data_IF_001913542939
#
_entry.id   IF_001913542939
#
_cell.length_a   1.000
_cell.length_b   1.000
_cell.length_c   1.000
_cell.angle_alpha   90.00
_cell.angle_beta   90.00
_cell.angle_gamma   90.00
#
_symmetry.space_group_name_H-M   'P 1'
#
loop_
_entity.id
_entity.type
_entity.pdbx_description
1 polymer ?
#
# COMPACT_ATOMS: atom_id res chain seq x y z
N UNK A 1 -15.02 5.97 -8.02
CA UNK A 1 -14.12 6.18 -6.46
C UNK A 1 -13.16 6.61 -6.90
N UNK A 2 -12.51 6.46 -7.46
CA UNK A 2 -11.01 7.22 -8.43
C UNK A 2 -11.28 8.54 -7.92
N UNK A 3 -11.74 9.31 -9.32
CA UNK A 3 -11.97 10.16 -9.29
C UNK A 3 -12.15 11.20 -8.20
N UNK A 4 -12.85 10.86 -7.02
CA UNK A 4 -13.10 11.92 -5.74
C UNK A 4 -11.90 11.59 -4.95
N UNK A 5 -11.54 10.22 -5.18
CA UNK A 5 -10.31 10.20 -4.24
C UNK A 5 -8.87 9.57 -4.57
N UNK A 6 -8.55 10.24 -5.68
CA UNK A 6 -7.63 10.32 -6.84
C UNK A 6 -6.47 10.88 -6.61
N UNK A 7 -5.13 11.38 -7.02
CA UNK A 7 -4.22 11.97 -7.29
C UNK A 7 -4.38 13.35 -7.74
N UNK A 8 -5.59 13.19 -8.68
CA UNK A 8 -5.71 14.38 -9.49
C UNK A 8 -7.08 14.80 -9.58
N UNK A 9 -7.54 15.89 -9.72
CA UNK A 9 -8.54 16.99 -9.52
C UNK A 9 -9.26 16.69 -10.87
N UNK A 10 -10.17 15.32 -11.11
CA UNK A 10 -11.00 15.33 -11.82
C UNK A 10 -12.05 15.37 -11.56
N UNK A 11 -12.96 15.92 -10.37
CA UNK A 11 -13.96 16.29 -9.69
C UNK A 11 -13.95 17.73 -8.53
N UNK A 12 -14.62 18.35 -8.23
CA UNK A 12 -14.96 19.67 -7.69
C UNK A 12 -14.54 18.79 -6.17
N UNK A 13 -15.07 17.59 -5.64
CA UNK A 13 -14.76 16.97 -4.28
C UNK A 13 -13.07 16.14 -4.00
N UNK A 14 -12.57 16.24 -5.25
CA UNK A 14 -11.52 15.50 -5.54
C UNK A 14 -10.18 17.40 -5.77
N UNK A 15 -8.78 16.20 -5.34
CA UNK A 15 -8.71 14.72 -5.42
C UNK A 15 -8.69 14.56 -3.88
N UNK A 16 -8.54 13.45 -3.81
CA UNK A 16 -7.96 12.88 -1.96
C UNK A 16 -9.54 13.36 -1.02
N UNK A 17 -10.79 13.52 -1.66
CA UNK A 17 -12.13 13.68 -0.93
C UNK A 17 -11.66 12.85 0.76
N UNK A 18 -11.98 13.52 1.58
CA UNK A 18 -12.02 13.04 3.26
C UNK A 18 -10.88 12.61 3.46
N UNK A 19 -9.27 13.18 2.62
CA UNK A 19 -8.24 12.66 2.88
C UNK A 19 -7.83 11.30 2.47
N UNK A 20 -8.46 10.46 1.50
CA UNK A 20 -8.39 9.21 1.29
C UNK A 20 -8.19 8.85 -0.18
N UNK A 21 -6.98 8.14 -0.78
CA UNK A 21 -6.27 7.28 -1.86
C UNK A 21 -7.18 6.25 -2.34
N UNK A 22 -7.80 6.19 -3.13
CA UNK A 22 -8.15 4.71 -3.89
C UNK A 22 -7.40 4.16 -5.20
N UNK A 23 -6.28 4.77 -5.24
CA UNK A 23 -5.69 4.56 -6.44
C UNK A 23 -5.15 2.98 -6.11
N UNK A 24 -4.90 2.28 -7.65
CA UNK A 24 -4.43 0.84 -7.61
C UNK A 24 -2.40 1.03 -7.05
N UNK A 25 -2.00 2.97 -7.41
CA UNK A 25 -0.65 2.88 -7.21
C UNK A 25 0.04 2.52 -5.90
N UNK A 26 1.23 1.85 -5.89
CA UNK A 26 2.30 0.94 -5.32
C UNK A 26 2.44 1.98 -4.19
N UNK A 27 2.50 1.51 -2.93
CA UNK A 27 3.08 1.71 -1.96
C UNK A 27 4.62 0.37 -1.73
N UNK A 28 4.94 0.78 -0.68
CA UNK A 28 6.14 -0.29 -0.24
C UNK A 28 5.83 -1.92 -0.30
N UNK A 29 4.82 -2.01 0.08
CA UNK A 29 3.91 -3.32 0.56
C UNK A 29 2.96 -3.19 0.22
N UNK A 30 1.97 -2.46 0.38
CA UNK A 30 0.27 -2.57 -0.27
C UNK A 30 0.18 -1.62 -1.20
N UNK A 31 -0.55 -1.63 -2.22
CA UNK A 31 -1.28 -0.51 -3.11
C UNK A 31 -1.95 0.51 -2.13
N UNK A 32 -2.33 1.94 -2.23
CA UNK A 32 -3.07 2.86 -1.28
C UNK A 32 -4.34 2.55 -1.68
N UNK A 33 -4.95 1.93 -2.00
CA UNK A 33 -6.14 1.43 -1.83
C UNK A 33 -6.53 0.78 -1.11
N UNK A 34 -5.29 -0.05 -1.03
CA UNK A 34 -5.77 -1.45 0.41
C UNK A 34 -5.39 -0.98 1.07
N UNK A 35 -4.05 0.14 1.53
CA UNK A 35 -3.84 0.37 2.45
C UNK A 35 -4.82 0.98 3.21
N UNK A 36 -5.64 2.16 2.68
CA UNK A 36 -6.16 3.10 2.85
C UNK A 36 -7.45 2.24 2.96
N UNK A 37 -8.30 1.45 2.73
CA UNK A 37 -9.44 0.89 3.05
C UNK A 37 -9.17 0.22 4.52
N UNK A 38 -8.04 -0.34 4.51
CA UNK A 38 -7.18 -1.29 5.96
C UNK A 38 -7.67 0.29 7.22
N UNK A 39 -6.76 1.10 6.80
CA UNK A 39 -6.18 2.30 8.02
C UNK A 39 -7.76 2.83 8.40
N UNK A 40 -8.41 2.72 7.28
CA UNK A 40 -9.84 3.47 7.57
C UNK A 40 -11.04 2.59 8.04
N UNK A 41 -10.36 1.31 8.43
CA UNK A 41 -11.61 0.62 8.90
C UNK A 41 -12.91 0.61 7.88
N UNK A 42 -12.33 0.15 6.44
CA UNK A 42 -13.53 0.14 5.34
C UNK A 42 -14.37 -1.52 5.66
N UNK A 43 -13.15 -2.43 6.21
CA UNK A 43 -13.33 -3.44 5.79
C UNK A 43 -12.81 -3.87 7.24
N UNK A 44 -14.11 -5.01 7.56
CA UNK A 44 -13.73 -5.59 8.85
C UNK A 44 -14.04 -7.21 8.81
N UNK A 45 -12.61 -7.94 8.36
CA UNK A 45 -12.02 -8.82 7.83
C UNK A 45 -11.89 -10.07 9.58
N UNK A 46 -11.99 -9.20 10.42
CA UNK A 46 -11.73 -10.07 12.13
C UNK A 46 -10.12 -9.55 12.00
N UNK A 47 -8.78 -9.37 11.48
CA UNK A 47 -7.67 -9.28 11.65
C UNK A 47 -7.47 -10.70 12.71
N UNK A 48 -6.01 -10.14 12.40
CA UNK A 48 -5.31 -11.83 13.09
C UNK A 48 -5.23 -11.31 14.95
N UNK A 49 -6.66 -11.15 15.04
CA UNK A 49 -6.88 -10.98 16.86
C UNK A 49 -6.88 -12.49 17.69
N UNK A 50 -6.24 -12.35 18.84
CA UNK A 50 -6.28 -14.02 19.83
C UNK A 50 -7.79 -13.89 20.37
N UNK A 51 -9.07 -13.89 19.60
CA UNK A 51 -10.35 -13.39 19.91
C UNK A 51 -11.05 -14.84 18.68
N UNK A 52 -11.85 -15.52 19.45
CA UNK A 52 -13.20 -15.95 18.64
C UNK A 52 -14.32 -15.87 19.26
N UNK A 53 -15.35 -16.95 18.39
CA UNK A 53 -16.93 -16.89 19.01
C UNK A 53 -17.25 -15.53 18.93
N UNK A 54 -16.53 -14.38 18.16
CA UNK A 54 -17.44 -13.38 17.54
C UNK A 54 -18.98 -13.41 17.90
N UNK A 55 -19.65 -11.91 18.21
CA UNK A 55 -20.98 -12.66 18.03
C UNK A 55 -21.68 -11.85 16.30
N UNK A 56 -22.93 -12.48 16.37
CA UNK A 56 -23.24 -12.57 15.01
C UNK A 56 -23.08 -10.61 13.95
N UNK A 57 -22.73 -11.11 13.07
CA UNK A 57 -22.47 -9.43 12.10
C UNK A 57 -21.35 -8.77 12.57
N UNK A 58 -20.62 -9.08 13.62
CA UNK A 58 -19.38 -8.18 13.81
C UNK A 58 -18.11 -8.26 12.55
N UNK A 59 -17.92 -9.15 11.86
CA UNK A 59 -17.30 -9.58 10.67
C UNK A 59 -18.20 -9.34 9.39
N UNK A 60 -17.23 -10.02 8.54
CA UNK A 60 -17.49 -9.72 6.98
C UNK A 60 -18.03 -8.58 6.21
N UNK A 61 -18.85 -8.86 5.30
CA UNK A 61 -19.53 -7.88 4.31
C UNK A 61 -20.15 -7.21 5.25
N UNK A 62 -21.34 -7.70 6.35
CA UNK A 62 -22.50 -7.09 6.89
C UNK A 62 -21.81 -6.23 8.36
N UNK A 63 -20.60 -6.32 8.35
CA UNK A 63 -19.93 -5.30 9.42
C UNK A 63 -18.82 -4.18 8.51
N UNK A 64 -19.19 -4.34 7.31
CA UNK A 64 -17.70 -3.71 6.24
C UNK A 64 -18.97 -2.03 6.32
N UNK A 65 -18.00 -1.49 6.96
CA UNK A 65 -18.54 0.33 5.85
C UNK A 65 -18.74 0.51 4.84
N UNK A 66 -17.46 0.00 4.10
CA UNK A 66 -17.58 -0.45 2.54
C UNK A 66 -18.65 -0.58 2.10
N UNK A 67 -19.57 -1.68 2.18
CA UNK A 67 -20.40 -2.37 1.59
C UNK A 67 -21.55 -0.76 1.21
N UNK A 68 -21.69 0.10 1.91
CA UNK A 68 -23.27 1.03 2.50
C UNK A 68 -22.42 1.73 1.55
N UNK A 69 -20.64 2.46 1.48
CA UNK A 69 -20.34 3.21 0.36
C UNK A 69 -20.45 3.00 -1.23
N UNK A 70 -21.12 2.00 -1.46
CA UNK A 70 -21.03 1.32 -2.76
C UNK A 70 -22.39 1.35 -3.46
N UNK A 71 -23.59 1.45 -2.26
CA UNK A 71 -24.90 1.27 -2.49
C UNK A 71 -26.23 2.18 -3.09
N UNK A 72 -25.32 3.59 -3.13
CA UNK A 72 -26.00 4.50 -3.79
C UNK A 72 -26.35 5.51 -2.83
N UNK A 73 -25.80 5.21 -1.13
CA UNK A 73 -25.98 6.30 -0.21
C UNK A 73 -24.86 7.31 0.08
N UNK A 74 -23.71 7.35 -0.37
CA UNK A 74 -22.73 8.00 -0.56
C UNK A 74 -22.28 8.34 -1.73
N UNK A 75 -22.63 9.61 -1.91
CA UNK A 75 -22.47 10.81 -3.06
C UNK A 75 -23.24 9.72 -4.11
N UNK A 76 -24.41 9.54 -4.13
CA UNK A 76 -25.14 8.48 -5.30
C UNK A 76 -24.17 7.08 -5.81
N UNK A 77 -23.20 7.03 -5.50
CA UNK A 77 -22.02 6.26 -6.26
C UNK A 77 -22.88 4.44 -5.71
N UNK A 78 -23.45 4.22 -6.61
CA UNK A 78 -23.97 2.48 -6.65
C UNK A 78 -22.68 1.98 -8.01
N UNK A 79 -22.07 0.91 -7.40
CA UNK A 79 -21.65 -0.02 -8.38
C UNK A 79 -22.28 -1.12 -8.57
N UNK A 80 -22.41 -1.78 -9.55
CA UNK A 80 -23.12 -3.09 -10.35
C UNK A 80 -23.70 -4.06 -9.40
N UNK A 81 -24.34 -4.78 -9.49
CA UNK A 81 -24.51 -5.88 -8.74
C UNK A 81 -23.44 -6.88 -8.65
N UNK A 82 -22.52 -7.26 -9.95
CA UNK A 82 -21.15 -8.27 -10.39
C UNK A 82 -20.50 -7.44 -9.17
N UNK A 83 -20.00 -6.10 -9.38
CA UNK A 83 -19.23 -5.67 -8.66
C UNK A 83 -19.33 -5.85 -6.99
N UNK A 84 -20.62 -5.66 -6.73
CA UNK A 84 -20.79 -5.48 -4.95
C UNK A 84 -20.66 -7.00 -4.88
N UNK A 85 -20.97 -7.89 -5.92
CA UNK A 85 -20.76 -9.46 -5.55
C UNK A 85 -19.32 -9.65 -5.34
N UNK A 86 -18.52 -9.38 -6.25
CA UNK A 86 -16.72 -9.17 -5.86
C UNK A 86 -16.80 -8.59 -4.75
N UNK A 87 -16.87 -7.76 -4.65
CA UNK A 87 -16.15 -6.83 -2.88
C UNK A 87 -16.85 -7.24 -1.94
N UNK A 88 -18.27 -8.04 -1.88
CA UNK A 88 -18.75 -8.93 -0.90
C UNK A 88 -17.79 -10.14 -0.69
N UNK A 89 -18.06 -11.10 -1.56
CA UNK A 89 -17.26 -12.22 -1.41
C UNK A 89 -15.61 -12.09 -1.43
N UNK A 90 -14.97 -11.33 -1.75
CA UNK A 90 -13.49 -10.94 -1.40
C UNK A 90 -13.63 -10.72 0.35
N UNK A 91 -14.42 -9.80 0.71
CA UNK A 91 -14.21 -9.44 2.55
C UNK A 91 -14.74 -10.62 2.94
N UNK A 92 -15.84 -11.63 2.77
CA UNK A 92 -15.87 -13.01 2.89
C UNK A 92 -14.85 -13.95 2.88
N UNK A 93 -14.14 -13.62 2.15
CA UNK A 93 -12.77 -14.58 1.88
C UNK A 93 -11.62 -13.68 2.38
N UNK A 94 -11.83 -13.14 3.67
CA UNK A 94 -10.98 -12.44 4.75
C UNK A 94 -10.12 -11.33 3.89
N UNK A 95 -10.66 -10.56 2.93
CA UNK A 95 -10.08 -9.48 2.21
C UNK A 95 -8.33 -9.07 2.03
N UNK A 96 -7.76 -10.21 1.38
CA UNK A 96 -6.54 -11.29 1.25
C UNK A 96 -5.62 -9.89 0.14
N UNK A 97 -4.73 -9.24 0.25
CA UNK A 97 -4.11 -8.16 -0.83
C UNK A 97 -3.26 -8.92 -1.84
N UNK A 98 -2.33 -10.19 -1.50
CA UNK A 98 -2.80 -10.71 -2.85
C UNK A 98 -3.15 -11.60 -3.72
N UNK A 99 -3.58 -12.02 -4.37
CA UNK A 99 -4.93 -12.75 -5.03
C UNK A 99 -4.04 -14.30 -5.69
N UNK A 100 -2.86 -14.25 -4.93
CA UNK A 100 -2.02 -15.64 -5.01
C UNK A 100 -1.05 -15.86 -4.05
N UNK A 101 -0.71 -17.30 -3.81
CA UNK A 101 -0.02 -17.69 -2.37
C UNK A 101 1.54 -17.20 -3.09
N UNK A 102 2.00 -16.94 -4.40
CA UNK A 102 3.15 -16.61 -5.00
C UNK A 102 3.71 -15.17 -4.75
N UNK A 103 2.63 -14.63 -4.02
CA UNK A 103 3.35 -13.13 -3.17
C UNK A 103 3.67 -13.37 -1.48
N UNK A 104 3.89 -14.31 -1.31
CA UNK A 104 4.12 -14.39 0.05
C UNK A 104 5.22 -14.05 -0.01
N UNK A 105 6.03 -13.12 0.81
CA UNK A 105 7.17 -12.56 0.82
C UNK A 105 8.43 -12.32 0.03
N UNK A 106 7.62 -11.69 -0.91
CA UNK A 106 8.04 -11.40 -2.37
C UNK A 106 7.84 -9.97 -2.56
N UNK A 107 8.10 -9.00 -3.68
CA UNK A 107 8.02 -7.82 -4.66
C UNK A 107 7.38 -6.80 -3.18
N UNK A 108 8.05 -6.91 -2.22
CA UNK A 108 8.39 -6.05 -0.83
C UNK A 108 9.39 -5.07 -0.78
N UNK A 109 9.16 -3.69 -0.29
CA UNK A 109 10.22 -2.67 0.02
C UNK A 109 10.00 -2.82 1.46
N UNK A 110 11.21 -3.23 2.35
CA UNK A 110 10.61 -3.20 3.68
C UNK A 110 10.35 -4.94 4.00
N UNK A 111 9.77 -5.97 3.26
CA UNK A 111 9.80 -7.51 3.44
C UNK A 111 10.22 -7.45 5.07
N UNK A 112 9.58 -8.74 5.33
CA UNK A 112 10.14 -9.70 6.65
C UNK A 112 10.58 -11.02 6.28
N UNK A 113 11.30 -11.38 7.11
CA UNK A 113 11.98 -12.66 6.77
C UNK A 113 12.07 -13.19 8.22
N UNK A 114 11.39 -13.93 8.84
CA UNK A 114 11.87 -14.42 10.01
C UNK A 114 10.78 -13.54 10.86
N UNK A 115 9.95 -12.54 10.64
CA UNK A 115 9.72 -11.54 11.16
C UNK A 115 10.59 -10.31 11.48
N UNK A 116 11.97 -10.23 10.77
CA UNK A 116 13.02 -9.17 11.00
C UNK A 116 12.55 -8.36 9.53
N UNK A 117 12.11 -7.02 10.01
CA UNK A 117 12.01 -6.08 8.76
C UNK A 117 13.33 -6.10 8.16
N UNK A 118 13.15 -6.03 6.41
CA UNK A 118 14.06 -5.45 5.64
C UNK A 118 14.72 -4.14 5.72
N UNK A 119 15.76 -3.59 6.04
CA UNK A 119 15.98 -2.35 6.47
C UNK A 119 17.20 -1.64 5.14
N UNK A 120 17.63 -2.56 4.13
CA UNK A 120 18.61 -2.41 3.06
C UNK A 120 18.51 -1.05 2.73
N UNK A 121 17.25 -0.39 2.46
CA UNK A 121 17.39 0.56 1.75
C UNK A 121 17.67 1.93 1.98
N UNK A 122 17.87 1.53 3.95
CA UNK A 122 18.69 2.74 4.25
C UNK A 122 20.49 2.85 4.32
N UNK A 123 20.51 1.98 3.41
CA UNK A 123 21.92 1.81 2.41
C UNK A 123 22.15 2.39 1.61
N UNK A 124 21.20 2.56 0.69
CA UNK A 124 21.14 3.28 -0.22
C UNK A 124 21.73 4.62 -0.54
N UNK A 125 22.73 4.80 -1.51
CA UNK A 125 22.81 6.44 -1.63
C UNK A 125 22.08 7.39 -1.39
N UNK A 126 20.98 7.41 -2.64
CA UNK A 126 19.81 8.35 -2.51
C UNK A 126 19.01 8.22 -1.23
N UNK A 127 18.69 7.55 -0.70
CA UNK A 127 18.42 6.97 0.87
C UNK A 127 18.66 7.78 1.62
N UNK A 128 19.73 7.74 1.60
CA UNK A 128 20.91 8.33 2.76
C UNK A 128 20.62 9.43 2.92
N UNK A 129 20.84 10.14 1.72
CA UNK A 129 20.71 11.82 1.48
C UNK A 129 19.54 12.25 1.50
N UNK A 130 18.60 11.14 1.06
CA UNK A 130 17.08 11.67 1.41
C UNK A 130 17.00 11.62 3.07
N UNK A 131 17.46 11.29 4.14
CA UNK A 131 16.92 10.83 5.71
C UNK A 131 17.59 12.08 6.06
N UNK A 132 18.97 12.24 5.51
CA UNK A 132 19.43 13.90 5.94
C UNK A 132 18.47 15.11 5.66
N UNK A 133 17.82 14.91 4.59
CA UNK A 133 16.82 16.31 4.08
C UNK A 133 15.92 15.86 5.01
N UNK A 134 14.96 15.00 5.05
CA UNK A 134 14.06 14.65 6.07
C UNK A 134 14.08 15.46 7.45
N UNK A 135 15.43 14.81 7.74
CA UNK A 135 15.79 15.50 9.24
C UNK A 135 15.94 16.82 9.42
N UNK A 136 16.74 17.51 8.54
CA UNK A 136 17.22 19.06 8.19
C UNK A 136 15.83 19.79 8.18
N UNK A 137 15.01 19.23 7.43
CA UNK A 137 13.72 20.35 6.49
C UNK A 137 12.60 19.96 7.25
N UNK A 138 12.22 19.07 7.93
CA UNK A 138 10.96 17.94 8.22
C UNK A 138 10.96 17.84 9.74
N UNK A 139 12.04 17.70 10.44
CA UNK A 139 12.51 16.99 11.67
C UNK A 139 12.07 18.25 12.96
N UNK A 140 11.94 19.09 12.80
CA UNK A 140 11.62 20.19 13.43
C UNK A 140 10.37 19.94 13.84
N UNK A 141 9.29 19.76 12.72
CA UNK A 141 8.01 19.64 13.08
C UNK A 141 7.34 18.10 13.42
N UNK A 142 7.67 17.74 12.61
CA UNK A 142 7.74 15.83 12.32
C UNK A 142 8.27 15.17 13.64
N UNK A 143 8.39 15.54 15.20
CA UNK A 143 8.45 14.80 16.26
C UNK A 143 7.26 14.24 16.80
N UNK A 144 7.29 13.06 18.01
CA UNK A 144 6.46 12.42 18.51
C UNK A 144 5.07 11.93 17.87
N UNK A 145 4.27 12.55 18.14
CA UNK A 145 3.03 11.59 16.94
C UNK A 145 2.96 12.28 15.85
N UNK A 146 3.77 13.08 15.43
CA UNK A 146 3.97 13.73 14.18
C UNK A 146 5.15 12.89 13.51
N UNK A 147 5.80 12.56 13.82
CA UNK A 147 7.19 11.66 13.44
C UNK A 147 6.66 10.98 11.62
N UNK A 148 7.46 11.38 10.84
CA UNK A 148 7.59 10.36 9.66
C UNK A 148 8.50 9.03 9.72
N UNK A 149 8.42 8.31 9.00
CA UNK A 149 9.02 7.00 7.98
C UNK A 149 10.31 7.58 7.60
N UNK A 150 11.51 7.15 8.66
CA UNK A 150 12.75 7.42 7.82
C UNK A 150 12.81 7.40 6.40
N UNK A 151 12.61 6.31 6.18
CA UNK A 151 12.36 5.36 4.56
C UNK A 151 11.26 4.61 4.42
N UNK A 152 11.19 3.95 3.12
CA UNK A 152 10.21 3.60 2.55
C UNK A 152 9.94 1.85 3.50
N UNK A 153 11.36 1.45 3.94
CA UNK A 153 11.03 0.17 4.71
C UNK A 153 10.84 0.72 5.63
N UNK A 154 10.18 1.83 6.62
CA UNK A 154 10.25 2.51 8.06
C UNK A 154 8.86 1.96 8.20
N UNK A 155 8.51 1.15 8.51
CA UNK A 155 7.09 0.84 9.54
C UNK A 155 6.34 1.56 10.76
N UNK A 156 7.46 2.40 11.09
CA UNK A 156 7.41 3.49 12.36
C UNK A 156 6.51 2.40 13.65
N UNK A 157 7.02 0.72 13.47
CA UNK A 157 7.19 -0.12 14.75
C UNK A 157 5.78 -0.58 14.65
N UNK A 158 4.56 -0.15 13.10
CA UNK A 158 3.40 -0.44 12.99
C UNK A 158 3.51 -1.74 11.93
N UNK A 159 4.06 -3.08 12.63
CA UNK A 159 3.55 -3.80 11.06
C UNK A 159 2.01 -4.42 10.80
N UNK A 160 2.07 -4.96 9.42
CA UNK A 160 0.84 -4.63 9.05
C UNK A 160 -0.27 -5.91 9.62
N UNK A 161 0.46 -6.99 10.61
CA UNK A 161 -0.86 -7.60 11.54
C UNK A 161 -0.98 -6.95 12.41
N UNK A 162 -0.24 -5.66 12.89
CA UNK A 162 -0.33 -5.59 14.53
C UNK A 162 -0.47 -3.33 14.02
N UNK A 163 -1.53 -3.45 13.14
CA UNK A 163 -2.21 -2.03 12.69
C UNK A 163 -2.73 -1.25 14.25
N UNK A 164 -2.31 0.11 14.83
CA UNK A 164 -2.57 0.53 15.57
C UNK A 164 -2.94 1.86 14.87
N UNK A 165 -5.08 1.55 15.23
CA UNK A 165 -5.14 2.66 14.84
C UNK A 165 -5.77 3.86 15.53
N UNK A 166 -5.35 3.70 16.84
CA UNK A 166 -5.69 5.15 17.84
C UNK A 166 -3.78 5.89 17.06
N UNK A 167 -2.96 5.42 16.64
CA UNK A 167 -2.01 6.03 16.86
C UNK A 167 -1.70 7.08 15.71
N UNK A 168 -1.38 8.41 16.47
CA UNK A 168 -1.86 9.25 15.12
C UNK A 168 -1.05 9.34 13.90
N UNK A 169 -0.09 8.73 13.78
CA UNK A 169 1.28 8.57 13.12
C UNK A 169 0.88 7.24 11.70
N UNK A 170 -0.40 6.78 12.11
CA UNK A 170 -1.15 5.83 11.31
C UNK A 170 -1.46 6.73 10.01
N UNK A 171 -1.81 7.74 9.42
CA UNK A 171 -1.57 8.93 8.40
C UNK A 171 -0.32 9.21 7.79
N UNK A 172 0.76 9.19 8.32
CA UNK A 172 2.18 9.26 7.75
C UNK A 172 2.74 7.55 7.64
N UNK A 173 2.00 6.77 7.39
CA UNK A 173 2.54 5.45 6.91
C UNK A 173 3.32 5.61 5.70
N UNK A 174 3.85 4.83 5.90
CA UNK A 174 4.89 4.33 4.26
C UNK A 174 4.46 3.72 3.00
N UNK A 175 3.07 3.26 3.57
CA UNK A 175 2.37 3.24 2.58
C UNK A 175 1.27 4.50 1.74
N UNK A 176 1.06 5.44 2.60
CA UNK A 176 0.80 6.35 1.79
C UNK A 176 1.54 7.90 1.42
N UNK A 177 2.74 7.58 2.21
CA UNK A 177 3.88 9.05 1.79
C UNK A 177 4.80 8.41 0.52
N UNK A 178 4.61 7.36 0.37
CA UNK A 178 5.30 7.12 -1.51
C UNK A 178 4.84 6.22 -2.14
N UNK A 179 4.39 6.89 -3.65
CA UNK A 179 4.02 6.52 -4.49
C UNK A 179 4.76 6.33 -5.43
N UNK A 180 5.41 4.52 -5.26
CA UNK A 180 6.12 4.04 -6.48
C UNK A 180 5.61 3.35 -7.73
N UNK A 181 4.51 4.04 -8.00
CA UNK A 181 4.00 3.87 -9.52
C UNK A 181 3.95 5.30 -10.22
N UNK A 182 3.81 6.76 -9.32
CA UNK A 182 4.15 8.22 -10.18
C UNK A 182 4.94 8.58 -8.83
N UNK A 183 5.98 8.86 -8.49
CA UNK A 183 7.15 9.07 -7.81
C UNK A 183 6.60 10.24 -7.39
N UNK A 184 6.29 11.58 -8.33
CA UNK A 184 5.86 12.83 -8.43
C UNK A 184 4.66 13.18 -7.33
N UNK A 185 4.01 11.97 -7.68
CA UNK A 185 2.55 12.69 -6.79
C UNK A 185 3.10 11.85 -5.05
N UNK A 186 4.06 11.19 -4.43
CA UNK A 186 4.13 11.09 -3.60
C UNK A 186 3.91 12.06 -2.27
N UNK A 187 3.12 11.83 -1.37
CA UNK A 187 2.98 12.93 -0.35
C UNK A 187 3.86 13.64 -0.05
N UNK A 188 4.90 13.04 0.67
CA UNK A 188 6.76 13.31 0.96
C UNK A 188 6.86 14.62 -0.27
N UNK A 189 6.54 14.66 -1.20
CA UNK A 189 6.70 15.79 -2.39
C UNK A 189 5.60 16.57 -2.33
N UNK A 190 4.34 16.33 -2.32
CA UNK A 190 3.61 17.45 -2.63
C UNK A 190 3.34 18.24 -1.34
N UNK A 191 3.12 17.43 0.05
CA UNK A 191 2.73 18.10 1.35
C UNK A 191 3.83 19.24 1.47
N UNK A 192 5.19 19.25 1.27
CA UNK A 192 6.02 20.89 1.39
C UNK A 192 6.28 21.07 -0.16
N UNK A 193 5.39 20.92 -1.01
CA UNK A 193 5.63 22.02 -1.93
C UNK A 193 4.42 23.30 -2.09
N UNK A 194 4.92 24.21 -3.07
CA UNK A 194 4.41 25.07 -3.12
C UNK A 194 2.67 24.89 -3.78
N UNK A 195 1.05 25.68 -3.38
CA UNK A 195 0.80 25.29 -4.20
C UNK A 195 0.45 25.63 -5.90
N UNK A 196 1.05 26.88 -5.99
CA UNK A 196 1.37 27.37 -7.51
C UNK A 196 2.77 26.17 -8.06
N UNK A 197 3.21 25.90 -7.41
CA UNK A 197 4.18 24.29 -8.26
C UNK A 197 3.42 23.13 -8.11
N UNK A 198 2.11 23.37 -8.12
CA UNK A 198 1.46 21.93 -8.06
C UNK A 198 1.49 20.72 -6.97
N UNK A 199 1.67 21.24 -6.02
CA UNK A 199 2.31 21.18 -4.26
C UNK A 199 0.77 21.41 -3.66
N UNK A 200 0.70 20.99 -2.34
CA UNK A 200 -0.41 21.42 -1.55
C UNK A 200 -0.26 22.23 -0.51
N UNK A 201 1.46 22.57 -0.17
CA UNK A 201 1.45 23.45 0.90
C UNK A 201 1.01 23.84 2.34
N UNK A 202 0.90 22.06 2.47
CA UNK A 202 0.66 22.04 3.69
C UNK A 202 1.56 21.57 5.15
N UNK A 203 3.39 21.94 4.65
CA UNK A 203 3.74 21.76 5.57
C UNK A 203 4.51 23.29 5.72
N UNK A 204 5.14 24.11 6.73
CA UNK A 204 5.54 24.93 6.92
C UNK A 204 6.91 25.11 7.17
N UNK A 205 8.04 26.26 6.74
CA UNK A 205 9.65 26.33 6.61
C UNK A 205 9.56 26.53 8.21
N UNK A 206 8.53 27.64 8.67
CA UNK A 206 8.63 28.11 10.11
C UNK A 206 8.29 27.29 11.31
N UNK A 207 7.89 26.19 10.90
CA UNK A 207 7.61 25.66 12.16
C UNK A 207 6.45 25.99 13.33
N UNK A 208 4.74 26.47 12.57
CA UNK A 208 3.83 26.97 13.68
C UNK A 208 2.54 25.38 13.27
N UNK A 209 2.06 25.13 14.35
CA UNK A 209 0.73 24.53 14.09
C UNK A 209 -0.56 25.12 13.39
N UNK A 210 0.35 26.82 13.37
CA UNK A 210 -0.94 28.01 12.77
C UNK A 210 -0.44 27.81 11.33
N UNK A 211 -1.84 28.23 10.43
CA UNK A 211 -1.60 28.42 9.07
C UNK A 211 -0.90 30.28 9.24
N UNK A 212 0.18 30.50 9.02
CA UNK A 212 0.68 31.86 9.10
C UNK A 212 0.51 32.44 7.88
N UNK A 213 -0.01 33.36 7.45
CA UNK A 213 -0.30 33.92 6.51
C UNK A 213 1.38 34.08 5.69
N UNK A 214 2.60 34.45 6.23
CA UNK A 214 3.39 34.66 5.41
C UNK A 214 4.32 32.81 5.55
N UNK A 215 3.35 32.18 5.89
CA UNK A 215 3.99 31.10 5.92
C UNK A 215 4.63 30.25 4.18
N UNK A 216 5.76 30.29 4.30
CA UNK A 216 6.59 29.95 3.09
C UNK A 216 6.42 28.23 2.65
N UNK A 217 5.98 27.94 1.41
CA UNK A 217 5.93 26.63 1.62
C UNK A 217 7.68 25.80 1.80
N UNK A 218 7.66 24.70 2.18
CA UNK A 218 9.00 24.05 2.45
C UNK A 218 10.22 24.18 1.35
N UNK A 219 8.86 23.52 -0.03
CA UNK A 219 10.19 23.80 -1.45
C UNK A 219 9.19 24.90 -2.37
N UNK A 220 9.56 25.70 -2.53
CA UNK A 220 9.12 26.71 -3.28
C UNK A 220 8.69 25.99 -4.63
N UNK A 221 9.23 25.47 -5.22
CA UNK A 221 9.33 24.75 -6.88
C UNK A 221 10.09 23.48 -6.69
N UNK A 222 9.55 22.39 -7.94
CA UNK A 222 10.30 21.14 -7.85
C UNK A 222 12.08 21.58 -8.79
N UNK A 223 12.17 22.50 -8.62
CA UNK A 223 13.84 22.74 -8.52
C UNK A 223 14.42 22.97 -7.36
N UNK A 224 13.92 22.64 -6.72
CA UNK A 224 14.70 22.79 -4.90
C UNK A 224 15.44 21.75 -4.69
N UNK A 225 16.88 21.83 -4.69
CA UNK A 225 17.93 20.27 -4.58
C UNK A 225 17.51 19.45 -3.38
N UNK A 226 16.98 20.03 -2.36
CA UNK A 226 16.07 19.04 -1.86
C UNK A 226 15.41 18.24 -1.98
N UNK A 227 14.23 19.27 -2.80
CA UNK A 227 12.94 18.28 -3.18
C UNK A 227 13.39 17.18 -4.18
N UNK A 228 14.78 16.95 -5.12
CA UNK A 228 15.07 16.78 -6.60
C UNK A 228 15.78 15.44 -5.74
N UNK A 229 16.53 15.59 -4.38
CA UNK A 229 16.86 14.97 -3.26
C UNK A 229 16.37 13.80 -2.95
N UNK A 230 14.85 14.16 -2.33
CA UNK A 230 13.95 13.33 -1.87
C UNK A 230 13.05 12.62 -3.05
N UNK A 231 12.90 13.24 -4.46
CA UNK A 231 12.34 12.33 -5.68
C UNK A 231 13.47 11.43 -6.52
N UNK A 232 14.90 11.69 -6.06
CA UNK A 232 15.63 10.89 -6.20
C UNK A 232 15.81 9.26 -5.84
N UNK A 233 15.66 9.11 -3.88
CA UNK A 233 15.51 8.35 -3.24
C UNK A 233 13.80 7.43 -3.55
N UNK A 234 12.88 8.27 -4.05
CA UNK A 234 11.49 7.43 -4.42
C UNK A 234 11.53 6.70 -5.96
N UNK A 235 12.70 7.83 -6.66
CA UNK A 235 13.04 6.55 -8.06
C UNK A 235 13.73 5.10 -7.78
N UNK A 236 14.71 5.74 -6.70
CA UNK A 236 15.94 4.74 -6.93
C UNK A 236 14.88 3.81 -5.80
N UNK A 237 13.80 3.55 -5.18
CA UNK A 237 12.83 2.39 -4.40
C UNK A 237 11.77 2.44 -5.66
N UNK A 238 11.32 2.86 -6.38
CA UNK A 238 10.51 2.55 -7.79
C UNK A 238 11.24 1.61 -8.68
N UNK A 239 12.38 2.42 -8.87
CA UNK A 239 13.13 0.76 -9.13
C UNK A 239 13.39 -0.46 -9.30
N UNK A 240 13.83 -0.18 -7.75
CA UNK A 240 14.02 -1.78 -7.07
C UNK A 240 12.50 -2.09 -7.08
N UNK A 241 11.65 -2.16 -6.89
CA UNK A 241 10.27 -2.32 -6.81
C UNK A 241 10.25 -2.92 -8.40
N UNK A 242 10.26 -2.11 -9.60
CA UNK A 242 10.33 -2.78 -10.78
C UNK A 242 11.58 -3.86 -10.62
N UNK A 243 12.78 -3.86 -10.39
CA UNK A 243 13.69 -5.18 -10.71
C UNK A 243 12.90 -6.32 -9.55
N UNK A 244 12.14 -6.34 -8.48
CA UNK A 244 11.96 -7.47 -7.31
C UNK A 244 10.38 -8.12 -8.29
N UNK A 245 9.58 -7.45 -8.46
CA UNK A 245 8.56 -6.96 -8.79
C UNK A 245 7.25 -7.52 -8.13
N UNK A 246 6.51 -7.34 -7.93
CA UNK A 246 5.32 -7.97 -7.16
C UNK A 246 3.95 -8.42 -7.66
N UNK A 247 2.71 -9.50 -7.40
CA UNK A 247 1.96 -10.21 -8.29
C UNK A 247 1.27 -9.38 -8.75
N UNK A 248 1.25 -8.47 -8.78
CA UNK A 248 -0.08 -7.67 -9.25
C UNK A 248 1.20 -6.88 -10.85
N UNK A 249 2.53 -6.92 -10.44
CA UNK A 249 2.99 -6.65 -11.71
C UNK A 249 3.88 -7.28 -13.45
N UNK A 250 4.03 -6.65 -14.15
CA UNK A 250 3.93 -7.51 -15.45
C UNK A 250 5.49 -8.67 -15.22
N UNK A 251 5.82 -9.20 -15.59
CA UNK A 251 6.96 -10.75 -15.55
C UNK A 251 7.13 -11.01 -13.91
N UNK A 252 6.49 -10.32 -12.91
CA UNK A 252 7.05 -11.25 -11.47
C UNK A 252 7.35 -12.47 -11.39
N UNK A 253 7.58 -13.05 -11.16
CA UNK A 253 8.05 -14.74 -10.64
C UNK A 253 8.00 -15.03 -9.67
N UNK A 254 8.19 -16.28 -9.29
CA UNK A 254 7.38 -16.41 -7.70
C UNK A 254 8.93 -16.84 -7.41
N UNK A 255 9.17 -16.82 -5.60
CA UNK A 255 10.03 -17.53 -5.09
C UNK A 255 10.53 -18.63 -5.36
N UNK A 256 11.70 -19.17 -5.02
CA UNK A 256 12.06 -20.86 -5.22
C UNK A 256 11.34 -21.38 -4.57
N UNK A 257 10.76 -21.07 -3.35
CA UNK A 257 10.29 -21.99 -2.29
C UNK A 257 8.58 -22.18 -3.01
N UNK A 258 8.23 -21.55 -3.47
CA UNK A 258 6.88 -21.44 -3.80
C UNK A 258 6.96 -22.52 -5.36
N UNK A 259 7.80 -22.42 -6.01
CA UNK A 259 7.82 -23.33 -7.38
C UNK A 259 8.36 -24.48 -6.07
N UNK A 260 9.00 -24.71 -5.19
CA UNK A 260 9.49 -26.03 -5.28
C UNK A 260 8.44 -26.79 -4.36
N UNK A 261 7.53 -25.88 -3.79
CA UNK A 261 6.24 -26.76 -2.93
C UNK A 261 5.27 -27.54 -4.31
N UNK A 262 4.78 -25.99 -5.50
CA UNK A 262 4.47 -26.35 -6.39
C UNK A 262 4.55 -27.89 -7.44
N UNK A 263 6.26 -27.66 -7.87
CA UNK A 263 6.82 -29.24 -8.35
C UNK A 263 6.36 -30.42 -7.15
N UNK A 264 6.52 -29.99 -6.05
CA UNK A 264 6.31 -31.38 -5.07
C UNK A 264 4.63 -31.75 -5.17
N UNK A 265 3.59 -31.12 -4.97
CA UNK A 265 2.38 -31.21 -5.23
C UNK A 265 1.81 -31.89 -7.01
N UNK A 266 3.16 -31.88 -7.88
CA UNK A 266 2.91 -32.54 -9.12
C UNK A 266 1.98 -31.14 -9.57
N UNK A 267 1.92 -29.83 -9.69
CA UNK A 267 1.28 -28.70 -10.84
C UNK A 267 2.12 -28.28 -11.35
N UNK A 268 3.43 -28.37 -11.21
CA UNK A 268 4.73 -27.44 -11.96
C UNK A 268 5.64 -28.73 -12.26
N UNK A 269 5.66 -29.01 -13.73
CA UNK A 269 7.19 -30.02 -14.49
C UNK A 269 8.02 -29.90 -13.22
N UNK A 270 8.36 -31.19 -13.08
CA UNK A 270 9.64 -31.26 -12.20
C UNK A 270 11.31 -30.45 -12.79
N UNK A 271 11.30 -30.74 -14.38
CA UNK A 271 12.40 -30.19 -15.10
C UNK A 271 12.07 -28.53 -14.78
N UNK A 272 11.13 -28.15 -14.81
CA UNK A 272 10.97 -26.53 -14.99
C UNK A 272 11.97 -25.70 -14.00
N UNK A 273 13.11 -25.02 -14.79
CA UNK A 273 14.12 -24.46 -14.28
C UNK A 273 13.56 -23.08 -12.95
N UNK A 274 14.53 -22.67 -12.46
CA UNK A 274 13.67 -21.98 -11.65
C UNK A 274 13.74 -20.50 -12.14
N UNK A 275 14.70 -20.02 -13.27
CA UNK A 275 14.27 -18.78 -14.12
C UNK A 275 12.85 -19.13 -15.68
N UNK A 276 12.26 -20.05 -15.08
CA UNK A 276 11.08 -20.78 -16.56
C UNK A 276 9.78 -19.61 -15.57
N UNK A 277 9.12 -18.98 -16.85
CA UNK A 277 7.90 -18.46 -16.53
C UNK A 277 6.56 -19.18 -15.71
N UNK A 278 6.49 -18.68 -14.84
CA UNK A 278 5.39 -19.33 -13.71
C UNK A 278 4.20 -18.17 -14.02
N UNK A 279 2.93 -18.65 -14.74
CA UNK A 279 1.84 -17.85 -13.95
C UNK A 279 1.45 -18.50 -12.80
N UNK A 280 1.63 -17.93 -11.52
CA UNK A 280 1.15 -18.05 -10.24
C UNK A 280 -0.54 -18.30 -9.79
N UNK A 281 -1.38 -17.42 -10.94
CA UNK A 281 -2.69 -17.72 -10.86
C UNK A 281 -3.16 -19.04 -11.17
N UNK A 282 -2.30 -19.26 -12.42
CA UNK A 282 -2.70 -20.41 -13.23
C UNK A 282 -2.42 -21.80 -11.88
N UNK A 283 -0.94 -21.91 -11.54
CA UNK A 283 -0.73 -22.85 -10.57
C UNK A 283 -1.69 -23.13 -9.39
N UNK A 284 -1.88 -21.83 -8.61
CA UNK A 284 -2.61 -21.76 -7.55
C UNK A 284 -3.99 -22.37 -8.13
N UNK A 285 -4.56 -22.04 -9.27
CA UNK A 285 -6.60 -22.57 -9.65
C UNK A 285 -6.00 -24.23 -9.42
N UNK A 286 -4.97 -24.26 -10.41
CA UNK A 286 -4.18 -26.18 -10.42
C UNK A 286 -4.47 -26.87 -9.39
N UNK A 287 -3.47 -26.09 -8.57
CA UNK A 287 -3.28 -26.77 -7.20
C UNK A 287 -4.60 -26.85 -6.27
N UNK A 288 -5.46 -26.00 -6.30
CA UNK A 288 -7.00 -26.00 -5.63
C UNK A 288 -7.84 -26.80 -5.99
N UNK A 289 -7.88 -26.96 -8.00
CA UNK A 289 -8.71 -27.73 -8.07
C UNK A 289 -8.05 -29.52 -8.03
N UNK A 290 -6.57 -29.32 -8.00
CA UNK A 290 -6.22 -31.06 -7.37
C UNK A 290 -6.62 -31.65 -6.22
N UNK A 291 -7.26 -30.76 -5.19
CA UNK A 291 -7.87 -31.34 -3.76
C UNK A 291 -9.46 -31.51 -4.16
N UNK A 292 -9.75 -31.00 -4.81
CA UNK A 292 -11.51 -31.66 -5.45
C UNK A 292 -11.83 -32.76 -5.22
N UNK A 293 -13.02 -33.23 -4.52
CA UNK A 293 -13.78 -34.36 -4.34
C UNK A 293 -13.66 -35.22 -5.75
N UNK A 294 -13.09 -35.99 -6.40
CA UNK A 294 -13.83 -36.89 -7.65
C UNK A 294 -14.85 -37.88 -6.75
N UNK A 295 -16.07 -38.03 -7.45
CA UNK A 295 -17.03 -38.82 -7.23
C UNK A 295 -16.11 -40.21 -7.73
N UNK A 296 -16.32 -41.51 -6.90
CA UNK A 296 -15.83 -42.86 -7.77
C UNK A 296 -17.39 -42.73 -8.93
N UNK A 297 -16.13 -43.08 -10.19
CA UNK A 297 -17.21 -43.45 -11.75
C UNK A 297 -17.38 -45.24 -11.58
N UNK A 298 -19.24 -45.20 -10.94
CA UNK A 298 -19.76 -46.28 -10.85
C UNK A 298 -19.86 -47.28 -12.27
#
# INVERSE_FOLDING_TARGET
CVDCHGYETNREEGPRAGGVILTGDRGPLFSHSYFMLTARQQVADGRNRPQSNYPPRTIGSSASPLMKKIDGSHYGVEVTKNERDRIRLWIETGASYPGTYAGLGSGMIGGYEENRIDRSDTEWPNMKAAMEVLQRRCGSCHTGGLALPTSPSDNMKMPPWEIKYEDPRLRFSRHILYNLTRPEFSLQLLAPLAKNAGGYEICSASGGSDIDPNNLPVFKDTSDPDYQTLLAAILETQHRLNEIKRFDMAGFQPRPAYIREMKRFGILPQDLGTEGSVDPYAADRAYWKSLWHQPAQN
#
